data_IF_520476703369
#
_entry.id   IF_520476703369
#
_cell.length_a   1.000
_cell.length_b   1.000
_cell.length_c   1.000
_cell.angle_alpha   90.00
_cell.angle_beta   90.00
_cell.angle_gamma   90.00
#
_symmetry.space_group_name_H-M   'P 1'
#
loop_
_entity.id
_entity.type
_entity.pdbx_description
1 polymer ?
#
# COMPACT_ATOMS: atom_id res chain seq x y z
N UNK A 1 23.13 -1.08 7.05
CA UNK A 1 22.75 -1.81 8.01
C UNK A 1 21.57 -2.08 7.64
N UNK A 2 20.89 -2.90 7.03
CA UNK A 2 19.64 -3.40 7.32
C UNK A 2 19.38 -4.39 8.40
N UNK A 3 18.55 -4.25 9.23
CA UNK A 3 18.62 -4.74 10.86
C UNK A 3 18.02 -6.37 10.56
N UNK A 4 18.99 -7.18 11.04
CA UNK A 4 19.44 -8.04 11.18
C UNK A 4 17.32 -9.02 11.37
N UNK A 5 16.81 -8.56 11.48
CA UNK A 5 15.25 -8.85 11.78
C UNK A 5 14.73 -8.66 10.22
N UNK A 6 15.11 -8.24 9.29
CA UNK A 6 14.50 -8.19 7.85
C UNK A 6 15.17 -9.93 7.24
N UNK A 7 15.93 -9.90 7.47
CA UNK A 7 17.09 -11.42 6.87
C UNK A 7 16.31 -12.25 7.74
N UNK A 8 16.09 -12.08 8.96
CA UNK A 8 15.32 -13.50 9.50
C UNK A 8 14.02 -14.43 8.60
N UNK A 9 13.00 -12.74 8.16
CA UNK A 9 11.86 -13.14 7.71
C UNK A 9 11.99 -13.87 6.17
N UNK A 10 13.40 -13.72 5.69
CA UNK A 10 13.61 -14.40 4.30
C UNK A 10 13.78 -15.55 4.26
N UNK A 11 14.23 -16.69 5.56
CA UNK A 11 14.37 -17.54 5.67
C UNK A 11 12.94 -18.79 5.04
N UNK A 12 13.04 -19.21 3.76
CA UNK A 12 12.62 -20.09 3.64
C UNK A 12 11.46 -19.69 2.74
N UNK A 13 11.76 -17.88 2.09
CA UNK A 13 10.70 -17.47 1.18
C UNK A 13 10.87 -18.17 -0.17
N UNK A 14 9.96 -17.88 -0.78
CA UNK A 14 9.97 -18.30 -2.38
C UNK A 14 10.78 -16.87 -3.35
N UNK A 15 11.25 -17.04 -3.77
CA UNK A 15 12.74 -15.78 -4.32
C UNK A 15 12.19 -15.95 -5.87
N UNK A 16 11.98 -15.19 -6.36
CA UNK A 16 11.95 -15.16 -7.91
C UNK A 16 12.75 -14.27 -8.70
N UNK A 17 13.23 -14.32 -9.73
CA UNK A 17 14.21 -13.47 -10.40
C UNK A 17 13.68 -13.32 -12.16
N UNK A 18 14.37 -11.83 -12.42
CA UNK A 18 14.04 -11.62 -13.77
C UNK A 18 12.25 -11.03 -14.15
N UNK A 19 12.49 -9.69 -14.72
CA UNK A 19 11.22 -9.19 -15.02
C UNK A 19 10.56 -9.68 -15.42
N UNK A 20 10.39 -10.46 -16.21
CA UNK A 20 8.93 -11.54 -16.29
C UNK A 20 7.94 -11.92 -15.73
N UNK A 21 9.15 -12.99 -14.36
CA UNK A 21 8.42 -13.58 -13.52
C UNK A 21 7.91 -12.89 -12.50
N UNK A 22 8.95 -11.75 -12.02
CA UNK A 22 8.69 -10.87 -11.06
C UNK A 22 7.51 -10.24 -11.01
N UNK A 23 7.11 -9.80 -12.34
CA UNK A 23 6.31 -9.09 -12.77
C UNK A 23 4.56 -9.93 -12.48
N UNK A 24 4.90 -11.24 -13.49
CA UNK A 24 3.79 -12.33 -12.54
C UNK A 24 3.28 -12.19 -11.56
N UNK A 25 4.61 -12.56 -10.80
CA UNK A 25 4.87 -12.95 -9.34
C UNK A 25 4.09 -12.05 -8.16
N UNK A 26 4.59 -10.73 -8.66
CA UNK A 26 3.82 -9.55 -8.15
C UNK A 26 2.57 -9.12 -8.20
N UNK A 27 2.08 -9.16 -9.47
CA UNK A 27 0.94 -9.57 -10.13
C UNK A 27 -0.44 -10.52 -8.76
N UNK A 28 0.76 -11.73 -9.15
CA UNK A 28 -0.27 -13.02 -8.36
C UNK A 28 -0.46 -12.80 -7.07
N UNK A 29 0.92 -12.30 -5.99
CA UNK A 29 0.56 -12.22 -5.09
C UNK A 29 -0.54 -10.90 -4.67
N UNK A 30 -0.54 -9.73 -5.31
CA UNK A 30 -1.41 -8.68 -5.23
C UNK A 30 -3.04 -9.46 -5.16
N UNK A 31 -3.40 -10.26 -6.56
CA UNK A 31 -4.72 -10.75 -6.73
C UNK A 31 -4.85 -11.74 -5.19
N UNK A 32 -4.27 -12.42 -4.65
CA UNK A 32 -3.62 -13.31 -3.33
C UNK A 32 -4.09 -12.53 -2.07
N UNK A 33 -3.66 -11.51 -1.89
CA UNK A 33 -4.62 -10.88 -0.92
C UNK A 33 -5.42 -9.88 -1.49
N UNK A 34 -5.54 -9.58 -2.37
CA UNK A 34 -6.68 -8.34 -2.79
C UNK A 34 -6.75 -7.53 -2.84
N UNK A 35 -5.85 -7.03 -3.20
CA UNK A 35 -5.17 -5.57 -3.55
C UNK A 35 -5.09 -5.76 -5.07
N UNK A 36 -5.36 -3.83 -5.19
CA UNK A 36 -5.69 -3.79 -6.32
C UNK A 36 -4.37 -4.14 -7.39
N UNK A 37 -4.26 -4.51 -8.34
CA UNK A 37 -3.38 -5.01 -9.33
C UNK A 37 -2.16 -3.87 -9.98
N UNK A 38 -2.81 -2.82 -10.22
CA UNK A 38 -2.41 -1.16 -10.61
C UNK A 38 -1.41 -0.90 -9.47
N UNK A 39 -1.34 -1.19 -8.03
CA UNK A 39 -0.65 -0.53 -7.08
C UNK A 39 0.85 -0.19 -7.15
N UNK A 40 1.17 -1.54 -8.17
CA UNK A 40 3.13 -1.75 -8.13
C UNK A 40 3.26 -0.98 -9.87
N UNK A 41 3.53 -0.38 -10.15
CA UNK A 41 4.13 -0.36 -11.34
C UNK A 41 5.95 -0.85 -11.40
N UNK A 42 5.32 -2.19 -12.14
CA UNK A 42 6.53 -3.00 -12.52
C UNK A 42 7.61 -2.96 -13.59
N UNK A 43 8.01 -2.05 -13.08
CA UNK A 43 9.35 -1.70 -14.09
C UNK A 43 10.17 -1.95 -13.81
N UNK A 44 11.68 -2.58 -14.34
CA UNK A 44 13.11 -3.37 -14.27
C UNK A 44 12.92 -3.92 -12.66
N UNK A 45 11.89 -4.88 -12.30
CA UNK A 45 12.34 -5.72 -11.35
C UNK A 45 13.21 -6.92 -11.25
N UNK A 46 13.78 -6.76 -11.02
CA UNK A 46 15.20 -7.83 -10.29
C UNK A 46 14.54 -9.22 -9.39
N UNK A 47 13.75 -9.02 -8.23
CA UNK A 47 13.93 -10.22 -7.57
C UNK A 47 12.24 -9.84 -6.96
N UNK A 48 11.89 -10.85 -6.22
CA UNK A 48 10.63 -10.86 -5.74
C UNK A 48 10.75 -11.85 -4.97
N UNK A 49 10.34 -11.69 -3.08
CA UNK A 49 10.63 -12.86 -2.63
C UNK A 49 9.34 -12.37 -1.17
N UNK A 50 8.40 -13.51 -1.67
CA UNK A 50 7.26 -13.84 -0.30
C UNK A 50 8.21 -15.25 0.44
N UNK A 51 7.47 -14.72 2.11
CA UNK A 51 7.64 -15.72 3.08
C UNK A 51 6.21 -16.02 3.44
N UNK A 52 5.45 -16.97 2.54
CA UNK A 52 4.27 -17.32 2.95
C UNK A 52 3.80 -17.58 4.64
N UNK A 53 4.80 -18.34 5.14
CA UNK A 53 4.73 -18.71 6.77
C UNK A 53 4.32 -17.16 7.77
N UNK A 54 5.22 -15.89 7.13
CA UNK A 54 5.14 -14.85 7.86
C UNK A 54 4.70 -13.63 7.48
N UNK A 55 4.12 -13.80 6.34
CA UNK A 55 3.28 -12.78 5.35
C UNK A 55 4.38 -12.11 4.52
N UNK A 56 5.59 -11.75 5.05
CA UNK A 56 6.98 -11.29 4.63
C UNK A 56 7.04 -10.91 2.95
N UNK A 57 6.65 -9.94 2.57
CA UNK A 57 7.39 -9.70 1.05
C UNK A 57 8.74 -8.88 0.74
N UNK A 58 9.36 -8.90 -0.22
CA UNK A 58 9.81 -7.60 -0.55
C UNK A 58 9.80 -7.73 -2.19
N UNK A 59 10.17 -6.50 -2.77
CA UNK A 59 10.20 -6.38 -3.92
C UNK A 59 11.72 -5.72 -4.60
N UNK A 60 12.50 -6.19 -5.24
CA UNK A 60 13.80 -5.36 -5.86
C UNK A 60 13.66 -5.09 -7.54
N UNK A 61 13.94 -3.67 -7.40
CA UNK A 61 13.83 -3.22 -8.74
C UNK A 61 15.38 -1.95 -8.77
N UNK A 62 16.01 -2.39 -10.27
CA UNK A 62 17.01 -1.83 -10.82
C UNK A 62 17.49 -0.99 -10.20
N UNK A 63 16.65 0.48 -9.83
CA UNK A 63 16.34 1.90 -9.61
C UNK A 63 14.97 2.29 -9.01
N UNK A 64 15.46 2.73 -8.32
CA UNK A 64 14.09 4.03 -7.86
C UNK A 64 13.68 4.29 -8.58
N UNK A 65 11.97 4.09 -8.56
CA UNK A 65 11.02 5.10 -9.50
C UNK A 65 10.02 6.13 -9.11
N UNK A 66 9.77 6.73 -9.66
CA UNK A 66 8.45 7.67 -9.13
C UNK A 66 7.23 7.71 -10.50
N UNK A 67 5.97 7.09 -9.65
CA UNK A 67 4.75 7.13 -10.58
C UNK A 67 3.71 7.89 -10.26
N UNK A 68 2.67 8.30 -11.57
CA UNK A 68 1.56 9.33 -10.49
C UNK A 68 0.26 8.48 -11.38
N UNK A 69 -0.40 8.15 -10.05
CA UNK A 69 -1.61 7.52 -10.10
C UNK A 69 -2.94 9.05 -10.44
N UNK A 70 -2.71 8.71 -12.21
CA UNK A 70 -3.52 10.26 -12.95
C UNK A 70 -4.81 9.99 -12.05
N UNK A 71 -5.74 9.15 -11.79
CA UNK A 71 -7.08 9.56 -11.31
C UNK A 71 -7.15 10.07 -9.67
N UNK A 72 -6.01 9.96 -9.03
CA UNK A 72 -6.52 10.95 -7.99
C UNK A 72 -5.15 11.59 -8.02
N UNK A 73 -4.50 12.18 -8.76
CA UNK A 73 -3.44 13.21 -8.88
C UNK A 73 -2.18 12.93 -8.28
N UNK A 74 -1.99 11.91 -7.44
CA UNK A 74 -0.66 11.55 -6.44
C UNK A 74 0.64 10.80 -7.17
N UNK A 75 1.26 11.99 -6.53
CA UNK A 75 2.80 11.20 -7.18
C UNK A 75 3.41 10.58 -5.87
N UNK A 76 3.82 9.33 -6.33
CA UNK A 76 4.02 8.08 -5.54
C UNK A 76 5.75 7.74 -6.19
N UNK A 77 6.67 7.83 -5.22
CA UNK A 77 7.85 7.29 -5.36
C UNK A 77 8.43 5.89 -4.32
N UNK A 78 9.32 4.74 -5.36
CA UNK A 78 8.83 3.46 -4.53
C UNK A 78 10.85 3.47 -4.69
N UNK A 79 11.33 2.89 -3.76
CA UNK A 79 12.73 2.97 -3.17
C UNK A 79 13.55 1.65 -4.23
N UNK A 80 14.47 1.50 -4.47
CA UNK A 80 15.40 0.28 -4.81
C UNK A 80 14.68 -0.95 -4.47
N UNK A 81 14.46 -1.03 -3.22
CA UNK A 81 13.98 -1.89 -2.69
C UNK A 81 12.30 -1.26 -1.44
N UNK A 82 11.47 -2.52 -1.85
CA UNK A 82 9.75 -2.33 -1.27
C UNK A 82 9.96 -3.40 -0.54
N UNK A 83 9.78 -3.02 1.17
CA UNK A 83 9.34 -4.05 1.82
C UNK A 83 7.91 -4.28 3.03
N UNK A 84 7.22 -5.10 3.00
CA UNK A 84 5.97 -5.04 3.88
C UNK A 84 5.72 -6.50 4.70
N UNK A 85 4.76 -6.32 5.45
CA UNK A 85 3.96 -7.77 5.46
C UNK A 85 2.43 -7.33 5.21
N UNK A 86 2.10 -9.03 4.60
CA UNK A 86 1.09 -8.80 3.62
C UNK A 86 -0.02 -9.80 4.91
N UNK A 87 -1.53 -9.39 4.57
CA UNK A 87 -2.59 -10.35 5.11
C UNK A 87 -3.83 -10.07 3.94
N UNK A 88 -4.71 -10.64 4.27
CA UNK A 88 -6.46 -10.16 3.70
C UNK A 88 -6.40 -9.02 3.46
N UNK A 89 -6.26 -8.45 1.90
CA UNK A 89 -6.87 -7.35 1.99
C UNK A 89 -5.66 -6.31 2.30
N UNK A 90 -4.85 -6.29 3.17
CA UNK A 90 -3.84 -5.33 3.55
C UNK A 90 -2.48 -5.74 3.67
N UNK A 91 -1.09 -4.11 3.39
CA UNK A 91 0.08 -4.36 3.83
C UNK A 91 0.15 -3.40 4.89
N UNK A 92 1.02 -4.27 5.62
CA UNK A 92 1.64 -3.63 6.67
C UNK A 92 3.34 -3.04 6.95
N UNK A 93 3.52 -2.68 7.84
CA UNK A 93 5.25 -1.92 8.15
C UNK A 93 6.17 -2.03 6.54
N UNK A 94 5.21 -1.21 6.03
CA UNK A 94 5.48 -0.92 4.57
C UNK A 94 7.36 -0.02 4.43
N UNK A 95 7.49 -0.76 3.78
CA UNK A 95 9.21 0.43 3.82
C UNK A 95 9.44 1.06 2.05
N UNK A 96 10.14 1.82 1.78
CA UNK A 96 10.65 2.32 0.04
C UNK A 96 9.13 2.80 -0.50
N UNK A 97 8.15 3.27 0.06
CA UNK A 97 7.06 4.09 -0.34
C UNK A 97 7.04 4.91 0.32
N UNK A 98 6.61 6.10 -0.82
CA UNK A 98 6.84 7.74 -0.49
C UNK A 98 5.68 7.81 -0.71
N UNK A 99 4.41 8.90 -0.68
CA UNK A 99 3.77 9.78 -1.59
C UNK A 99 3.69 11.38 -1.24
N UNK A 100 3.69 12.03 -2.50
CA UNK A 100 4.22 13.64 -2.05
C UNK A 100 2.68 14.22 -1.40
N UNK A 101 2.95 14.79 -0.85
CA UNK A 101 2.37 15.98 -0.56
C UNK A 101 2.36 17.41 -0.48
N UNK A 102 2.17 17.68 -1.13
CA UNK A 102 2.41 19.77 -1.40
C UNK A 102 3.80 19.80 -2.23
N UNK A 103 4.78 19.91 -1.33
CA UNK A 103 6.32 20.03 -1.31
C UNK A 103 7.32 18.87 -0.87
N UNK A 104 6.40 17.79 0.28
CA UNK A 104 7.13 17.26 1.01
C UNK A 104 6.89 15.97 0.25
N UNK A 105 8.24 14.90 0.37
CA UNK A 105 7.87 13.37 0.54
C UNK A 105 7.54 12.59 1.84
N UNK A 106 6.28 12.15 1.98
CA UNK A 106 5.49 11.17 3.16
C UNK A 106 6.05 10.02 2.87
N UNK A 107 6.47 9.53 3.88
CA UNK A 107 6.52 7.97 4.17
C UNK A 107 5.33 7.47 4.53
N UNK A 108 5.26 5.92 3.42
CA UNK A 108 3.76 5.41 4.05
C UNK A 108 4.33 4.09 4.89
N UNK A 109 2.56 3.73 5.87
CA UNK A 109 3.60 2.70 6.44
C UNK A 109 2.63 1.26 6.13
N UNK A 110 1.33 1.11 5.99
CA UNK A 110 -0.02 1.27 5.63
C UNK A 110 -0.52 0.57 4.96
N UNK A 111 -1.27 -0.26 4.61
CA UNK A 111 -2.65 0.15 3.66
C UNK A 111 -3.26 -0.74 3.79
N UNK A 112 -4.68 -0.80 3.53
CA UNK A 112 -5.97 -1.64 3.20
C UNK A 112 -7.53 -1.41 2.49
N UNK A 113 -7.67 -2.64 1.86
CA UNK A 113 -8.72 -2.26 1.47
C UNK A 113 -9.89 -2.19 3.05
N UNK A 114 -10.95 -1.63 2.34
CA UNK A 114 -12.17 -1.67 3.78
C UNK A 114 -13.13 -2.83 3.19
N UNK A 115 -13.04 -3.80 4.31
CA UNK A 115 -13.78 -5.13 4.82
C UNK A 115 -15.37 -4.50 4.46
N UNK A 116 -16.12 -3.68 4.80
CA UNK A 116 -17.23 -2.99 4.30
C UNK A 116 -17.55 -2.36 3.48
N UNK A 117 -16.76 -1.54 3.09
CA UNK A 117 -16.93 -1.33 1.27
C UNK A 117 -15.36 -1.23 0.66
N UNK A 118 -15.48 -2.33 -0.07
CA UNK A 118 -14.34 -3.14 -0.87
C UNK A 118 -13.87 -2.08 -2.12
N UNK A 119 -14.89 -1.11 -2.06
CA UNK A 119 -14.64 -0.24 -3.16
C UNK A 119 -13.93 0.87 -2.49
N UNK A 120 -12.77 0.81 -1.52
CA UNK A 120 -12.31 1.89 -0.64
C UNK A 120 -10.65 1.62 -0.35
N UNK A 121 -9.70 1.73 -0.77
CA UNK A 121 -8.80 1.53 -0.17
C UNK A 121 -7.82 2.96 0.47
N UNK A 122 -7.09 2.64 1.53
CA UNK A 122 -6.87 3.47 2.72
C UNK A 122 -5.26 3.43 2.72
N UNK A 123 -4.28 4.10 3.04
CA UNK A 123 -2.86 4.35 3.05
C UNK A 123 -2.92 5.47 4.27
N UNK A 124 -1.72 4.55 5.16
CA UNK A 124 -1.60 5.81 6.43
C UNK A 124 -0.52 5.41 6.50
N UNK A 125 0.45 6.64 7.05
CA UNK A 125 1.24 7.25 7.45
C UNK A 125 2.36 6.85 8.79
N UNK A 126 3.46 6.51 9.17
CA UNK A 126 3.76 6.20 10.34
C UNK A 126 3.21 6.49 11.44
N UNK A 127 2.76 7.64 11.67
CA UNK A 127 2.16 8.78 12.80
C UNK A 127 0.60 8.06 12.42
N UNK A 128 0.26 7.09 11.77
CA UNK A 128 -1.23 7.00 11.64
C UNK A 128 -2.32 7.45 10.93
N UNK A 129 -1.76 8.77 9.99
CA UNK A 129 -2.50 9.62 9.59
C UNK A 129 -2.79 8.91 8.49
N UNK A 130 -4.28 8.64 8.05
CA UNK A 130 -4.61 7.70 7.04
C UNK A 130 -5.66 8.95 5.58
N UNK A 131 -5.29 8.20 4.70
CA UNK A 131 -6.13 8.89 3.32
C UNK A 131 -7.22 7.86 2.99
N UNK A 132 -8.04 8.06 2.00
CA UNK A 132 -8.83 7.11 1.61
C UNK A 132 -8.97 7.55 0.07
N UNK A 133 -8.68 6.40 -1.01
CA UNK A 133 -9.45 6.66 -2.20
C UNK A 133 -10.06 5.43 -3.01
N UNK A 134 -10.65 5.60 -4.10
CA UNK A 134 -11.66 4.59 -5.09
C UNK A 134 -10.64 3.14 -5.00
N UNK A 135 -10.56 2.25 -5.15
CA UNK A 135 -9.34 1.28 -5.55
C UNK A 135 -9.16 1.33 -6.96
N UNK A 136 -10.14 1.90 -7.73
CA UNK A 136 -10.31 2.25 -9.36
C UNK A 136 -9.64 2.80 -9.67
N UNK A 137 -8.83 4.01 -8.94
CA UNK A 137 -7.56 4.53 -9.15
C UNK A 137 -6.65 3.99 -8.80
N UNK A 138 -6.26 2.52 -8.98
CA UNK A 138 -5.39 1.87 -8.39
C UNK A 138 -5.16 0.60 -8.94
N UNK A 139 -6.42 0.73 -10.44
CA UNK A 139 -6.77 -0.37 -11.28
C UNK A 139 -5.54 -0.81 -12.10
N UNK A 140 -5.13 -1.89 -12.87
CA UNK A 140 -4.00 -1.80 -13.81
C UNK A 140 -4.66 -0.80 -15.14
N UNK A 141 -3.26 -0.14 -15.86
CA UNK A 141 -3.82 0.41 -16.94
C UNK A 141 -3.93 -0.58 -18.24
N UNK A 142 -5.47 -0.27 -18.72
CA UNK A 142 -6.09 -1.25 -19.89
C UNK A 142 -7.34 -1.99 -18.87
N UNK A 143 -7.64 -2.23 -17.99
CA UNK A 143 -8.89 -2.97 -17.03
C UNK A 143 -9.87 -2.16 -17.62
N UNK A 144 -10.85 -2.50 -18.25
CA UNK A 144 -12.40 -1.73 -18.43
C UNK A 144 -13.13 -1.60 -17.74
N UNK A 145 -12.82 -2.09 -16.22
CA UNK A 145 -13.77 -1.50 -14.83
C UNK A 145 -12.76 -0.27 -14.81
N UNK A 146 -11.97 0.87 -15.05
CA UNK A 146 -11.47 1.93 -14.61
C UNK A 146 -12.08 2.88 -15.42
N UNK A 147 -13.61 3.20 -15.51
CA UNK A 147 -13.95 3.78 -16.29
C UNK A 147 -15.23 4.83 -15.76
N UNK A 148 -16.02 4.25 -14.65
CA UNK A 148 -16.76 4.28 -13.76
C UNK A 148 -16.74 4.74 -12.34
N UNK A 149 -15.35 6.23 -12.50
CA UNK A 149 -15.54 6.98 -11.04
C UNK A 149 -15.43 8.46 -11.37
N UNK A 150 -16.60 9.26 -11.58
CA UNK A 150 -16.78 10.66 -11.20
C UNK A 150 -17.35 10.78 -9.83
N UNK A 151 -16.22 11.41 -8.96
CA UNK A 151 -16.85 11.66 -8.00
C UNK A 151 -15.68 12.51 -7.11
N UNK A 152 -15.74 13.67 -6.89
CA UNK A 152 -14.75 14.75 -6.20
C UNK A 152 -14.41 14.56 -4.81
N UNK A 153 -13.60 14.76 -4.36
CA UNK A 153 -12.81 14.28 -3.00
C UNK A 153 -13.62 15.42 -1.83
N UNK A 154 -14.43 14.79 -1.08
CA UNK A 154 -14.44 15.00 -0.25
C UNK A 154 -13.45 14.76 1.23
N UNK A 155 -13.15 16.14 1.47
CA UNK A 155 -12.08 15.54 2.64
C UNK A 155 -12.96 15.75 3.82
N UNK A 156 -12.90 14.44 4.58
CA UNK A 156 -13.52 14.72 6.14
C UNK A 156 -12.43 14.38 6.71
N UNK A 157 -12.80 15.59 7.31
CA UNK A 157 -11.34 15.68 8.69
C UNK A 157 -12.78 15.71 9.40
N UNK A 158 -12.47 13.88 10.30
CA UNK A 158 -13.75 13.80 11.77
C UNK A 158 -12.79 14.25 12.85
N UNK A 159 -12.82 15.00 13.84
CA UNK A 159 -11.76 15.94 14.57
C UNK A 159 -12.98 14.84 15.83
N UNK A 160 -12.86 14.12 16.34
CA UNK A 160 -13.65 13.69 17.78
C UNK A 160 -13.87 14.12 18.98
N UNK A 161 -14.48 15.47 19.06
CA UNK A 161 -14.60 15.80 20.91
C UNK A 161 -15.04 15.08 21.89
N UNK A 162 -14.10 14.28 22.66
CA UNK A 162 -15.14 13.60 23.93
C UNK A 162 -15.83 14.26 24.53
N UNK A 163 -16.64 14.53 25.05
CA UNK A 163 -17.39 15.38 26.35
C UNK A 163 -17.32 14.08 27.03
N UNK A 164 -16.71 14.92 27.82
CA UNK A 164 -16.63 13.96 29.54
C UNK A 164 -18.01 14.35 30.07
N UNK A 165 -18.99 13.97 30.37
CA UNK A 165 -20.18 14.48 30.92
C UNK A 165 -20.30 13.40 32.35
N UNK A 166 -19.93 14.19 33.34
CA UNK A 166 -20.06 13.78 34.88
C UNK A 166 -20.63 14.32 35.47
N UNK A 167 -22.54 13.67 35.90
CA UNK A 167 -23.17 13.66 36.28
C UNK A 167 -23.60 12.50 37.17
N UNK A 168 -23.77 12.73 38.87
CA UNK A 168 -23.56 12.14 40.14
C UNK A 168 -24.60 12.62 41.07
N UNK A 169 -25.71 12.38 40.97
CA UNK A 169 -26.61 13.11 41.64
C UNK A 169 -26.59 12.93 43.37
N UNK A 170 -27.45 14.15 43.66
CA UNK A 170 -27.66 14.42 45.12
C UNK A 170 -28.18 13.88 45.95
N UNK A 171 -28.02 13.39 47.28
CA UNK A 171 -28.38 13.38 48.13
C UNK A 171 -27.77 14.27 49.62
#
# INVERSE_FOLDING_TARGET
>A
MGSQAVETHRAGAEVYRGAALCAEKATELLSEVGLPLGLLPLADMEEVGYNRATGFVWLRQKKSLTHTFKQIGRQVSYAAEVTAFVEDRRMKKMTGVKTKELLIWVALSDMFVDKDDPSKITFKTPTGLGRTFPVTAFAKEGDPKAAKGKGAPAAAAANGKEAAAVNGKAK
#
